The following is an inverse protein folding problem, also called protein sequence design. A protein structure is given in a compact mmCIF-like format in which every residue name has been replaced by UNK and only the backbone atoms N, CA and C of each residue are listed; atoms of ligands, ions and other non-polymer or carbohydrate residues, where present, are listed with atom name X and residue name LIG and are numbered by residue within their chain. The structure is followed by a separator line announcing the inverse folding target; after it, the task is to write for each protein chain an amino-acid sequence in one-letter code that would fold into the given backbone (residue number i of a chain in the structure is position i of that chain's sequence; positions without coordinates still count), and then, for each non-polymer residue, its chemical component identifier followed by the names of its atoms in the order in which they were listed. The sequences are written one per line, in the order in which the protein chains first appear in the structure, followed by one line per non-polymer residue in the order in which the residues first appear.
data_IF_826787993779
#
_entry.id   IF_826787993779
#
_cell.length_a   1.000
_cell.length_b   1.000
_cell.length_c   1.000
_cell.angle_alpha   90.00
_cell.angle_beta   90.00
_cell.angle_gamma   90.00
#
_symmetry.space_group_name_H-M   'P 1'
#
loop_
_entity.id
_entity.type
_entity.pdbx_description
1 polymer ?
#
# COMPACT_ATOMS: atom_id res chain seq x y z
N UNK A 1 -3.45 45.45 -33.49
CA UNK A 1 -4.49 45.27 -32.39
C UNK A 1 -4.73 43.73 -32.43
N UNK A 2 -4.30 43.12 -33.36
CA UNK A 2 -4.45 41.76 -33.02
C UNK A 2 -3.66 40.82 -32.24
N UNK A 3 -2.20 41.82 -31.96
CA UNK A 3 -1.38 41.11 -31.60
C UNK A 3 -1.55 41.35 -30.29
N UNK A 4 -1.10 42.64 -29.71
CA UNK A 4 -2.33 42.63 -28.46
C UNK A 4 -2.87 42.18 -27.66
N UNK A 5 -4.25 41.24 -28.24
CA UNK A 5 -5.23 40.57 -27.81
C UNK A 5 -4.34 39.07 -27.55
N UNK A 6 -3.40 38.69 -28.54
CA UNK A 6 -2.80 37.62 -27.92
C UNK A 6 -2.09 37.56 -26.92
N UNK A 7 -1.41 38.65 -26.81
CA UNK A 7 -0.25 38.83 -24.85
C UNK A 7 -1.31 38.89 -24.05
N UNK A 8 -2.49 40.09 -24.05
CA UNK A 8 -3.02 40.11 -23.11
C UNK A 8 -3.85 38.56 -22.62
N UNK A 9 -4.25 37.43 -23.41
CA UNK A 9 -4.34 36.49 -23.40
C UNK A 9 -3.70 35.28 -22.34
N UNK A 10 -1.94 35.34 -22.84
CA UNK A 10 -1.09 34.70 -22.27
C UNK A 10 -1.14 35.55 -20.83
N UNK A 11 -0.78 36.93 -20.03
CA UNK A 11 -1.41 37.12 -19.19
C UNK A 11 -2.12 36.58 -18.08
N UNK A 12 -3.20 36.35 -18.81
CA UNK A 12 -4.65 35.76 -17.88
C UNK A 12 -3.95 33.99 -17.52
N UNK A 13 -3.49 33.51 -18.31
CA UNK A 13 -3.54 31.88 -18.27
C UNK A 13 -2.22 31.71 -17.08
N UNK A 14 -1.49 33.08 -16.91
CA UNK A 14 0.13 33.28 -16.46
C UNK A 14 -0.16 33.21 -14.69
N UNK A 15 -1.29 34.15 -14.66
CA UNK A 15 -1.78 34.66 -13.70
C UNK A 15 -3.02 33.36 -12.47
N UNK A 16 -3.95 32.92 -13.52
CA UNK A 16 -4.84 31.27 -13.71
C UNK A 16 -3.95 30.21 -12.83
N UNK A 17 -2.41 29.88 -12.94
CA UNK A 17 -1.39 29.29 -12.20
C UNK A 17 -1.12 29.41 -11.42
N UNK A 18 -1.06 30.34 -10.60
CA UNK A 18 -0.99 30.95 -9.68
C UNK A 18 -1.80 30.25 -8.49
N UNK A 19 -1.75 28.63 -8.34
CA UNK A 19 -2.44 27.72 -7.15
C UNK A 19 -1.98 28.68 -5.54
N UNK A 20 -2.96 28.64 -4.66
CA UNK A 20 -2.34 29.49 -3.66
C UNK A 20 -1.69 27.73 -2.61
N UNK A 21 -0.38 28.00 -2.32
CA UNK A 21 0.33 27.07 -1.57
C UNK A 21 -1.18 25.61 -1.38
N UNK A 22 -1.45 24.60 -1.67
CA UNK A 22 -2.46 23.84 -0.91
C UNK A 22 -1.19 23.73 0.16
N UNK A 23 -1.63 23.55 1.40
CA UNK A 23 -1.89 22.76 2.35
C UNK A 23 -1.52 21.12 2.39
N UNK A 24 -0.57 20.98 2.46
CA UNK A 24 -0.82 19.68 1.51
C UNK A 24 -0.38 18.41 2.78
N UNK A 25 -1.78 17.94 3.03
CA UNK A 25 -2.14 16.78 3.89
C UNK A 25 -0.62 16.05 3.47
N UNK A 26 0.24 15.48 4.42
CA UNK A 26 1.43 14.32 4.17
C UNK A 26 0.46 13.22 3.75
N UNK A 27 1.48 12.87 2.15
CA UNK A 27 0.70 12.22 1.46
C UNK A 27 0.94 10.46 2.15
N UNK A 28 0.18 10.16 2.05
CA UNK A 28 -0.50 8.60 2.86
C UNK A 28 0.58 7.69 2.36
N UNK A 29 1.54 7.08 2.72
CA UNK A 29 2.36 6.46 1.97
C UNK A 29 1.93 4.84 2.76
N UNK A 30 0.98 3.90 1.82
CA UNK A 30 1.19 2.54 2.73
C UNK A 30 2.46 1.75 1.83
N UNK A 31 3.10 1.13 2.80
CA UNK A 31 4.28 0.08 2.45
C UNK A 31 3.97 -1.24 2.17
N UNK A 32 4.48 -1.70 1.05
CA UNK A 32 3.95 -3.03 0.68
C UNK A 32 3.69 -4.62 1.73
N UNK A 33 4.89 -3.86 2.92
CA UNK A 33 4.20 -4.77 4.00
C UNK A 33 2.74 -4.98 4.38
N UNK A 34 2.56 -3.51 4.89
CA UNK A 34 1.22 -2.85 5.26
C UNK A 34 -0.02 -3.53 4.43
N UNK A 35 0.06 -3.43 2.98
CA UNK A 35 -1.04 -4.12 1.79
C UNK A 35 -0.94 -5.07 2.36
N UNK A 36 0.05 -6.20 2.30
CA UNK A 36 0.21 -7.37 2.13
C UNK A 36 -0.51 -7.84 3.89
N UNK A 37 -0.37 -7.19 4.60
CA UNK A 37 -0.84 -7.80 5.91
C UNK A 37 -2.60 -7.36 6.34
N UNK A 38 -3.06 -6.41 5.53
CA UNK A 38 -4.36 -5.88 5.41
C UNK A 38 -4.83 -7.03 4.67
N UNK A 39 -4.50 -7.63 3.46
CA UNK A 39 -4.78 -8.57 2.44
C UNK A 39 -4.94 -9.83 3.14
N UNK A 40 -4.03 -10.69 4.42
CA UNK A 40 -4.04 -11.49 5.17
C UNK A 40 -5.23 -11.55 6.28
N UNK A 41 -5.20 -10.05 6.58
CA UNK A 41 -6.31 -9.98 7.47
C UNK A 41 -7.82 -9.94 6.35
N UNK A 42 -8.18 -10.10 5.11
CA UNK A 42 -9.35 -9.99 4.40
C UNK A 42 -9.33 -11.41 4.49
N UNK A 43 -8.28 -12.42 3.97
CA UNK A 43 -8.29 -13.98 3.82
C UNK A 43 -8.82 -14.78 4.91
N UNK A 44 -8.35 -14.26 6.26
CA UNK A 44 -8.43 -14.65 7.28
C UNK A 44 -10.14 -14.94 7.65
N UNK A 45 -10.43 -12.95 7.41
CA UNK A 45 -11.94 -13.35 7.85
C UNK A 45 -12.95 -13.66 7.41
N UNK A 46 -12.86 -13.85 5.80
CA UNK A 46 -12.91 -14.48 4.87
C UNK A 46 -13.41 -16.19 5.37
N UNK A 47 -12.27 -16.51 5.76
CA UNK A 47 -12.64 -18.07 5.88
C UNK A 47 -11.73 -17.89 7.31
N UNK A 48 -12.01 -18.05 8.80
CA UNK A 48 -11.67 -17.87 9.86
C UNK A 48 -11.02 -19.64 9.93
N UNK A 49 -11.38 -20.72 9.34
CA UNK A 49 -10.96 -21.97 9.38
C UNK A 49 -9.84 -22.55 8.01
N UNK A 50 -9.66 -21.26 7.56
CA UNK A 50 -8.55 -21.58 6.33
C UNK A 50 -7.32 -22.02 7.15
N UNK A 51 -6.21 -23.04 6.51
CA UNK A 51 -5.03 -23.65 6.71
C UNK A 51 -3.99 -22.12 6.79
N UNK A 52 -3.11 -22.07 7.63
CA UNK A 52 -1.91 -21.93 6.99
C UNK A 52 -1.41 -21.54 5.42
N UNK A 53 -0.92 -22.78 4.98
CA UNK A 53 -0.60 -22.87 3.86
C UNK A 53 -1.93 -22.41 2.27
N UNK A 54 -2.97 -22.65 2.92
CA UNK A 54 -4.21 -22.05 2.26
C UNK A 54 -4.10 -20.89 2.26
N UNK A 55 -3.80 -20.00 3.55
CA UNK A 55 -3.89 -18.18 3.64
C UNK A 55 -2.47 -18.02 2.56
N UNK A 56 -1.54 -18.71 3.17
CA UNK A 56 -0.10 -18.18 1.88
C UNK A 56 -0.46 -18.41 0.45
N UNK A 57 -1.25 -19.51 0.03
CA UNK A 57 -1.29 -19.92 -1.43
C UNK A 57 -1.95 -18.89 -1.71
N UNK A 58 -3.46 -18.20 -1.13
CA UNK A 58 -4.42 -16.88 -1.67
C UNK A 58 -3.57 -15.86 -1.49
N UNK A 59 -3.04 -15.05 -0.62
CA UNK A 59 -1.88 -14.02 -0.26
C UNK A 59 -1.20 -14.23 -1.61
N UNK A 60 -0.41 -14.92 -2.08
CA UNK A 60 1.01 -15.51 -2.95
C UNK A 60 0.28 -15.04 -4.43
N UNK A 61 -0.92 -15.88 -4.38
CA UNK A 61 -1.81 -15.56 -5.61
C UNK A 61 -2.59 -13.74 -6.00
N UNK A 62 -2.46 -12.80 -5.02
CA UNK A 62 -2.97 -11.78 -4.92
C UNK A 62 -1.49 -10.87 -5.05
N UNK A 63 -0.42 -11.18 -4.58
CA UNK A 63 0.78 -10.51 -4.92
C UNK A 63 2.02 -10.98 -5.98
N UNK A 64 1.64 -11.87 -6.55
CA UNK A 64 2.54 -12.64 -7.73
C UNK A 64 2.84 -12.00 -8.47
N UNK A 65 4.46 -11.34 -8.35
CA UNK A 65 5.39 -10.59 -9.23
C UNK A 65 5.92 -10.76 -9.99
N UNK A 66 6.21 -10.30 -11.21
CA UNK A 66 7.30 -10.96 -12.17
C UNK A 66 8.39 -11.12 -12.36
N UNK A 67 8.96 -10.09 -11.26
CA UNK A 67 10.22 -9.76 -10.50
C UNK A 67 10.59 -10.69 -9.81
N UNK A 68 11.71 -11.61 -9.70
CA UNK A 68 12.29 -12.95 -8.57
C UNK A 68 12.36 -12.84 -7.20
N UNK A 69 13.12 -10.97 -7.46
CA UNK A 69 13.37 -10.59 -5.60
C UNK A 69 12.32 -10.39 -4.99
N UNK A 70 11.57 -9.29 -5.70
CA UNK A 70 10.15 -8.86 -5.22
C UNK A 70 9.45 -10.16 -5.10
N UNK A 71 9.22 -10.93 -5.91
CA UNK A 71 8.45 -11.97 -5.44
C UNK A 71 8.58 -12.85 -4.06
N UNK A 72 10.44 -13.12 -4.07
CA UNK A 72 11.01 -13.48 -3.00
C UNK A 72 10.59 -12.83 -1.83
N UNK A 73 10.17 -11.21 -1.71
CA UNK A 73 10.33 -10.82 -0.43
C UNK A 73 8.50 -10.92 -0.40
N UNK A 74 7.39 -11.27 -1.34
CA UNK A 74 6.10 -11.35 -0.98
C UNK A 74 5.71 -12.48 -0.52
N UNK A 75 6.90 -13.22 -0.93
CA UNK A 75 6.55 -14.56 -0.54
C UNK A 75 6.90 -14.37 1.01
N UNK A 76 8.04 -13.86 1.60
CA UNK A 76 8.50 -14.25 3.15
C UNK A 76 7.48 -13.37 4.18
N UNK A 77 6.45 -12.36 3.34
CA UNK A 77 5.69 -11.19 4.45
C UNK A 77 4.56 -12.11 4.36
N UNK A 78 4.04 -12.47 3.15
CA UNK A 78 2.80 -13.51 3.60
C UNK A 78 2.84 -14.69 4.27
N UNK A 79 4.22 -15.37 4.03
CA UNK A 79 4.20 -16.77 4.89
C UNK A 79 4.15 -16.03 6.42
N UNK A 80 4.75 -14.68 6.79
CA UNK A 80 4.76 -14.20 8.18
C UNK A 80 3.36 -14.32 8.58
N UNK A 81 2.77 -13.21 7.46
CA UNK A 81 1.42 -12.61 8.17
C UNK A 81 0.65 -13.73 8.38
N UNK A 82 0.33 -14.55 7.48
CA UNK A 82 -0.49 -16.28 7.94
C UNK A 82 -0.24 -16.96 8.75
N UNK A 83 1.34 -16.96 9.22
CA UNK A 83 1.46 -17.25 10.20
C UNK A 83 0.88 -16.81 11.69
N UNK A 84 1.17 -15.39 11.86
CA UNK A 84 0.63 -15.30 12.90
C UNK A 84 -0.67 -14.75 12.92
N UNK A 85 -1.45 -14.33 11.82
CA UNK A 85 -3.11 -14.80 11.52
C UNK A 85 -4.09 -15.83 12.13
N UNK A 86 -3.14 -16.99 11.45
CA UNK A 86 -4.12 -18.04 11.48
C UNK A 86 -3.67 -18.57 13.20
N UNK A 87 -2.53 -18.09 13.47
CA UNK A 87 -2.07 -18.45 15.17
C UNK A 87 -2.97 -17.81 15.85
N UNK A 88 -3.89 -16.52 15.41
CA UNK A 88 -4.32 -15.77 16.16
C UNK A 88 -2.96 -14.69 17.21
N UNK A 89 -2.29 -14.84 16.65
CA UNK A 89 -1.20 -14.09 17.14
C UNK A 89 -1.53 -12.07 17.58
N UNK A 90 -1.35 -12.08 18.85
CA UNK A 90 -1.33 -10.38 19.05
C UNK A 90 -0.87 -9.09 18.10
N UNK A 91 0.67 -9.79 17.71
CA UNK A 91 1.26 -9.23 16.43
C UNK A 91 0.35 -8.75 15.59
N UNK A 92 -0.44 -9.86 15.22
CA UNK A 92 -1.26 -9.80 13.59
C UNK A 92 -2.44 -8.71 13.89
N UNK A 93 -2.53 -8.13 14.86
CA UNK A 93 -3.83 -6.86 15.54
C UNK A 93 -2.94 -5.52 14.88
N UNK A 94 -1.60 -5.60 15.21
CA UNK A 94 -0.80 -4.73 14.67
C UNK A 94 -0.10 -4.24 13.45
N UNK A 95 -0.40 -3.56 12.94
CA UNK A 95 0.18 -3.26 11.28
C UNK A 95 1.96 -3.36 11.81
N UNK A 96 2.77 -3.89 10.33
CA UNK A 96 4.21 -4.96 10.46
C UNK A 96 5.17 -3.18 11.43
N UNK A 97 5.02 -1.84 10.64
CA UNK A 97 6.11 -1.14 11.21
C UNK A 97 5.37 -0.55 12.65
N UNK A 98 4.51 -0.93 13.44
CA UNK A 98 4.19 -0.78 15.04
C UNK A 98 4.70 -2.14 15.76
N UNK A 99 5.20 -3.17 15.00
CA UNK A 99 5.54 -3.92 15.69
C UNK A 99 6.86 -3.76 16.76
N UNK A 100 6.92 -4.18 18.41
CA UNK A 100 7.81 -3.95 18.56
C UNK A 100 9.23 -5.05 18.28
N UNK A 101 10.28 -4.27 17.80
CA UNK A 101 11.82 -4.89 17.22
C UNK A 101 11.74 -5.86 17.73
N UNK A 102 11.97 -7.28 16.91
CA UNK A 102 12.67 -7.96 16.77
C UNK A 102 14.21 -7.75 17.02
N UNK A 103 14.89 -7.93 17.87
CA UNK A 103 15.85 -8.08 18.47
C UNK A 103 16.67 -9.34 17.79
#
# INVERSE_FOLDING_TARGET
MKVAVLVLALCVAAMAQHRPPEETQPPVSITVEELIWLEVGNIVRADPRISQSECKASCDAHFSLSDALDESLTDIICQRECELAVAGHEDFHRPPGDRGGRD
#
